data_IF_817327103658
#
_entry.id   IF_817327103658
#
_cell.length_a   1.000
_cell.length_b   1.000
_cell.length_c   1.000
_cell.angle_alpha   90.00
_cell.angle_beta   90.00
_cell.angle_gamma   90.00
#
_symmetry.space_group_name_H-M   'P 1'
#
loop_
_entity.id
_entity.type
_entity.pdbx_description
1 polymer ?
#
# COMPACT_ATOMS: atom_id res chain seq x y z
N UNK A 1 0.70 12.54 0.96
CA UNK A 1 -0.42 12.79 0.47
C UNK A 1 -1.26 13.59 1.60
N UNK A 2 -2.23 14.18 1.48
CA UNK A 2 -2.93 15.04 2.32
C UNK A 2 -4.07 13.94 2.89
N UNK A 3 -4.44 13.49 3.58
CA UNK A 3 -5.38 12.25 3.98
C UNK A 3 -5.59 12.07 5.39
N UNK A 4 -6.95 11.58 5.69
CA UNK A 4 -7.47 11.76 7.10
C UNK A 4 -7.19 11.09 7.97
N UNK A 5 -6.66 9.79 7.56
CA UNK A 5 -6.10 8.81 8.54
C UNK A 5 -4.84 9.41 9.15
N UNK A 6 -3.99 10.05 7.95
CA UNK A 6 -3.07 10.45 8.22
C UNK A 6 -2.70 11.79 9.32
N UNK A 7 -3.46 12.53 9.25
CA UNK A 7 -4.28 13.80 10.13
C UNK A 7 -4.73 13.15 11.29
N UNK A 8 -5.44 12.21 11.51
CA UNK A 8 -5.37 11.57 12.70
C UNK A 8 -4.22 10.82 13.60
N UNK A 9 -3.03 9.83 12.85
CA UNK A 9 -2.15 9.30 13.35
C UNK A 9 -1.28 10.47 13.85
N UNK A 10 -0.87 11.59 12.90
CA UNK A 10 -0.27 13.15 13.59
C UNK A 10 -1.11 13.28 14.64
N UNK A 11 -2.23 13.13 14.80
CA UNK A 11 -3.03 14.31 16.06
C UNK A 11 -2.38 12.94 17.21
N UNK A 12 -2.55 11.50 17.12
CA UNK A 12 -2.22 10.98 18.22
C UNK A 12 -0.77 11.18 18.93
N UNK A 13 0.27 10.85 17.59
CA UNK A 13 1.48 11.21 17.66
C UNK A 13 1.77 12.83 18.85
N UNK A 14 1.50 13.90 18.58
CA UNK A 14 1.43 14.77 18.63
C UNK A 14 0.93 14.97 20.22
N UNK A 15 -0.17 14.47 20.58
CA UNK A 15 -0.91 14.69 22.12
C UNK A 15 0.47 13.45 22.82
N UNK A 16 1.15 12.40 22.14
CA UNK A 16 1.66 11.78 23.03
C UNK A 16 2.85 11.86 23.60
N UNK A 17 3.69 13.19 22.25
CA UNK A 17 4.35 13.68 22.88
C UNK A 17 4.54 14.67 23.77
N UNK A 18 3.63 15.54 23.56
CA UNK A 18 3.22 16.52 24.95
C UNK A 18 3.08 15.71 26.36
N UNK A 19 2.73 14.64 26.22
CA UNK A 19 2.13 14.11 27.47
C UNK A 19 3.85 13.22 27.76
N UNK A 20 4.56 13.33 27.31
CA UNK A 20 5.98 12.75 27.20
C UNK A 20 6.69 11.02 26.95
N UNK A 21 5.57 10.93 26.55
CA UNK A 21 5.07 9.38 25.69
C UNK A 21 5.97 9.61 24.38
N UNK A 22 5.86 8.36 23.75
CA UNK A 22 6.98 8.26 22.52
C UNK A 22 6.04 8.29 21.03
N UNK A 23 5.43 9.42 21.08
CA UNK A 23 4.71 9.59 19.62
C UNK A 23 5.58 9.14 18.22
N UNK A 24 5.01 8.20 16.98
CA UNK A 24 6.10 8.55 15.91
C UNK A 24 4.83 8.08 14.85
N UNK A 25 4.98 8.65 13.62
CA UNK A 25 4.23 8.39 12.23
C UNK A 25 5.17 7.75 11.15
N UNK A 26 5.38 6.94 10.79
CA UNK A 26 5.75 6.25 9.46
C UNK A 26 5.18 6.66 7.98
N UNK A 27 5.14 7.51 7.99
CA UNK A 27 4.77 8.34 6.71
C UNK A 27 5.07 6.84 5.44
N UNK A 28 6.03 6.30 5.35
CA UNK A 28 6.14 5.71 4.05
C UNK A 28 5.37 4.22 4.23
N UNK A 29 4.34 4.36 5.52
CA UNK A 29 3.25 3.33 5.73
C UNK A 29 1.72 3.59 5.56
N UNK A 30 1.82 4.92 5.31
CA UNK A 30 0.25 5.61 5.29
C UNK A 30 -0.29 4.66 4.00
N UNK A 31 -1.12 4.23 4.02
CA UNK A 31 -2.09 3.91 2.26
C UNK A 31 -2.66 4.95 1.77
N UNK A 32 -2.78 5.00 0.42
CA UNK A 32 -3.66 5.09 0.10
C UNK A 32 -4.50 5.11 -1.22
N UNK A 33 -6.29 5.19 -1.25
CA UNK A 33 -7.00 4.64 -1.94
C UNK A 33 -8.08 5.73 -2.68
N UNK A 34 -8.32 4.97 -3.77
CA UNK A 34 -9.30 5.76 -4.87
C UNK A 34 -10.34 5.42 -5.06
N UNK A 35 -11.28 5.20 -4.67
CA UNK A 35 -12.66 4.63 -4.37
C UNK A 35 -13.30 4.65 -5.26
N UNK A 36 -12.57 4.59 -6.82
CA UNK A 36 -13.44 3.94 -8.19
C UNK A 36 -13.95 2.01 -8.03
N UNK A 37 -14.21 1.95 -9.37
CA UNK A 37 -14.77 1.09 -9.74
C UNK A 37 -13.78 0.45 -10.75
N UNK A 38 -12.71 -0.81 -10.85
CA UNK A 38 -11.99 -1.18 -9.90
C UNK A 38 -11.57 0.10 -8.38
N UNK A 39 -11.28 -0.45 -7.48
CA UNK A 39 -10.41 0.30 -6.46
C UNK A 39 -9.09 0.35 -6.79
N UNK A 40 -8.12 1.61 -6.52
CA UNK A 40 -6.97 1.34 -6.33
C UNK A 40 -6.66 1.95 -4.92
N UNK A 41 -5.70 1.11 -4.48
CA UNK A 41 -5.13 0.98 -3.46
C UNK A 41 -3.48 1.16 -3.78
N UNK A 42 -2.57 2.05 -2.66
CA UNK A 42 -1.38 1.55 -2.69
C UNK A 42 -0.58 2.38 -1.15
N UNK A 43 0.08 1.46 -0.73
CA UNK A 43 1.63 1.50 0.26
C UNK A 43 3.06 1.36 -0.02
N UNK A 44 3.96 2.49 0.93
CA UNK A 44 5.08 2.05 0.47
C UNK A 44 5.32 3.18 -0.86
N UNK A 45 6.96 2.64 -1.45
CA UNK A 45 7.34 3.09 -2.82
C UNK A 45 6.50 2.92 -3.98
N UNK A 46 6.36 4.12 -5.35
CA UNK A 46 6.48 3.82 -6.66
C UNK A 46 7.55 2.71 -6.95
N UNK A 47 7.13 2.55 -8.07
CA UNK A 47 8.21 1.47 -8.79
C UNK A 47 9.56 2.66 -9.11
N UNK A 48 9.11 3.63 -9.86
CA UNK A 48 9.64 5.38 -10.36
C UNK A 48 10.40 5.63 -8.82
N UNK A 49 9.90 5.76 -7.86
CA UNK A 49 11.01 5.79 -6.72
C UNK A 49 12.09 4.75 -5.84
N UNK A 50 11.08 3.57 -5.53
CA UNK A 50 12.78 2.41 -6.18
C UNK A 50 13.92 2.46 -6.86
N UNK A 51 13.04 2.88 -8.03
CA UNK A 51 14.79 3.37 -9.27
C UNK A 51 15.10 4.51 -8.88
N UNK A 52 14.75 5.81 -8.40
CA UNK A 52 15.53 6.84 -8.08
C UNK A 52 16.01 6.39 -7.34
N UNK A 53 15.87 5.75 -5.76
CA UNK A 53 16.91 5.33 -5.13
C UNK A 53 18.21 4.22 -5.66
N UNK A 54 18.25 3.64 -6.80
CA UNK A 54 19.72 2.67 -6.93
C UNK A 54 19.22 1.50 -6.24
N UNK A 55 18.10 1.13 -6.14
CA UNK A 55 17.60 -0.31 -5.16
C UNK A 55 17.86 -1.67 -5.86
N UNK A 56 18.68 -2.17 -6.12
CA UNK A 56 18.12 -3.37 -7.12
C UNK A 56 16.92 -4.10 -6.42
N UNK A 57 15.74 -4.04 -6.77
CA UNK A 57 14.52 -4.76 -6.57
C UNK A 57 13.86 -5.61 -7.92
N UNK A 58 12.94 -6.69 -7.32
CA UNK A 58 11.74 -7.49 -8.22
C UNK A 58 10.46 -7.20 -8.07
N UNK A 59 10.09 -7.84 -9.20
CA UNK A 59 8.31 -6.83 -9.04
C UNK A 59 7.69 -8.22 -9.03
N UNK A 60 6.75 -8.90 -8.49
CA UNK A 60 5.87 -9.51 -7.90
C UNK A 60 4.47 -9.34 -9.17
N UNK A 61 3.71 -9.74 -10.20
CA UNK A 61 2.39 -9.19 -10.31
C UNK A 61 1.81 -10.34 -10.17
N UNK A 62 0.09 -10.40 -9.89
CA UNK A 62 -0.43 -11.50 -9.83
C UNK A 62 -2.14 -10.58 -10.52
N UNK A 63 -2.50 -11.23 -11.68
CA UNK A 63 -3.96 -10.97 -12.17
C UNK A 63 -5.17 -11.08 -11.51
N UNK A 64 -6.00 -10.78 -10.97
CA UNK A 64 -7.21 -10.51 -10.14
C UNK A 64 -7.93 -11.76 -11.37
N UNK A 65 -7.99 -11.67 -12.55
CA UNK A 65 -8.36 -12.76 -13.23
C UNK A 65 -7.83 -14.14 -13.35
N UNK A 66 -6.66 -14.26 -12.26
CA UNK A 66 -6.52 -15.67 -11.89
C UNK A 66 -6.94 -16.13 -10.23
N UNK A 67 -7.72 -15.19 -9.98
CA UNK A 67 -8.28 -14.84 -8.33
C UNK A 67 -9.34 -15.65 -8.13
N UNK A 68 -9.36 -17.47 -8.04
CA UNK A 68 -11.13 -17.85 -7.98
C UNK A 68 -12.09 -17.12 -7.31
N UNK A 69 -11.76 -16.46 -6.39
CA UNK A 69 -13.09 -15.72 -5.62
C UNK A 69 -13.24 -14.46 -6.63
N UNK A 70 -12.55 -13.57 -7.14
CA UNK A 70 -12.67 -12.98 -8.83
C UNK A 70 -13.86 -13.35 -9.62
N UNK A 71 -13.25 -14.52 -10.03
CA UNK A 71 -13.64 -15.21 -10.95
C UNK A 71 -15.42 -15.93 -10.96
N UNK A 72 -15.15 -16.37 -9.15
CA UNK A 72 -16.08 -17.05 -8.87
C UNK A 72 -17.56 -15.85 -8.63
N UNK A 73 -17.19 -14.86 -8.52
CA UNK A 73 -18.26 -13.51 -8.70
C UNK A 73 -18.70 -12.82 -9.71
N UNK A 74 -17.55 -13.24 -11.08
CA UNK A 74 -17.48 -12.50 -12.03
C UNK A 74 -16.85 -11.05 -12.11
N UNK A 75 -16.14 -10.64 -10.99
CA UNK A 75 -15.25 -9.52 -11.01
C UNK A 75 -13.81 -9.70 -10.49
N UNK A 76 -13.53 -9.62 -11.61
CA UNK A 76 -12.13 -9.89 -11.78
C UNK A 76 -11.00 -9.24 -12.47
N UNK A 77 -11.16 -7.98 -13.06
CA UNK A 77 -10.51 -6.41 -13.27
C UNK A 77 -9.21 -6.58 -12.40
N UNK A 78 -8.01 -5.98 -12.88
CA UNK A 78 -6.93 -5.76 -12.01
C UNK A 78 -6.21 -6.91 -11.87
N UNK A 79 -5.10 -6.10 -10.79
CA UNK A 79 -3.95 -6.64 -10.24
C UNK A 79 -3.58 -6.25 -9.01
N UNK A 80 -2.55 -7.40 -8.65
CA UNK A 80 -1.68 -7.00 -7.25
C UNK A 80 -0.32 -6.79 -7.98
N UNK A 81 0.62 -5.45 -7.11
CA UNK A 81 1.71 -5.39 -7.90
C UNK A 81 2.52 -5.32 -6.68
N UNK A 82 3.61 -6.26 -6.47
CA UNK A 82 4.68 -5.86 -5.22
C UNK A 82 5.58 -5.62 -5.83
N UNK A 83 6.44 -4.90 -4.94
CA UNK A 83 8.23 -4.31 -5.11
C UNK A 83 8.68 -5.02 -4.18
N UNK A 84 9.72 -5.77 -3.92
CA UNK A 84 10.83 -6.44 -2.89
C UNK A 84 12.45 -5.84 -3.68
N UNK A 85 12.88 -5.35 -2.30
CA UNK A 85 14.17 -5.67 -2.59
C UNK A 85 15.09 -7.18 -2.70
N UNK A 86 16.38 -7.23 -3.95
CA UNK A 86 16.58 -8.27 -4.35
C UNK A 86 17.30 -9.01 -3.45
N UNK A 87 18.11 -8.63 -2.28
CA UNK A 87 18.99 -9.32 -1.70
C UNK A 87 18.46 -9.25 -0.41
N UNK A 88 17.00 -8.52 0.40
CA UNK A 88 16.46 -8.89 2.03
C UNK A 88 15.06 -9.33 1.61
N UNK A 89 14.61 -9.67 0.14
CA UNK A 89 13.65 -9.62 -0.27
C UNK A 89 12.50 -8.92 0.86
N UNK A 90 12.80 -7.83 1.23
CA UNK A 90 11.84 -6.82 1.97
C UNK A 90 10.66 -5.98 1.25
N UNK A 91 9.71 -6.19 1.62
CA UNK A 91 8.68 -4.99 0.43
C UNK A 91 9.27 -3.92 -0.04
N UNK A 92 9.26 -3.30 -0.63
CA UNK A 92 9.07 -1.86 -0.72
C UNK A 92 8.09 -1.33 -0.97
N UNK A 93 7.19 -1.58 -1.47
CA UNK A 93 5.93 -1.09 -2.36
C UNK A 93 4.72 -2.10 -2.74
N UNK A 94 3.33 -2.03 -2.22
CA UNK A 94 2.61 -2.61 -2.89
C UNK A 94 1.46 -1.67 -3.34
N UNK A 95 1.26 -2.40 -4.25
CA UNK A 95 -0.09 -1.72 -5.41
C UNK A 95 -1.04 -2.09 -5.70
N UNK A 96 -2.27 -2.22 -5.64
CA UNK A 96 -3.56 -3.09 -5.88
C UNK A 96 -4.45 -1.91 -6.91
N UNK A 97 -4.50 -2.68 -7.89
CA UNK A 97 -5.82 -2.38 -8.72
C UNK A 97 -7.13 -3.62 -8.48
N UNK A 98 -7.92 -3.93 -7.92
CA UNK A 98 -8.47 -4.78 -8.05
C UNK A 98 -10.38 -4.75 -7.16
N UNK A 99 -11.23 -5.49 -7.43
CA UNK A 99 -12.53 -5.44 -6.05
C UNK A 99 -11.42 -5.46 -4.81
N UNK A 100 -12.41 -4.63 -4.10
CA UNK A 100 -11.48 -4.34 -2.47
C UNK A 100 -10.71 -4.23 -2.28
N UNK A 101 -10.05 -3.30 -2.91
CA UNK A 101 -8.67 -2.72 -2.99
C UNK A 101 -8.40 -1.93 -1.47
N UNK A 102 -9.42 -1.39 -1.41
CA UNK A 102 -9.48 -0.59 0.02
C UNK A 102 -9.30 -1.24 0.98
N UNK A 103 -9.33 -2.07 1.17
CA UNK A 103 -9.73 -2.86 2.51
C UNK A 103 -8.60 -4.26 2.52
N UNK A 104 -7.91 -4.65 1.20
CA UNK A 104 -6.93 -5.50 0.83
C UNK A 104 -5.10 -4.65 1.46
N UNK A 105 -5.36 -3.74 1.06
CA UNK A 105 -4.14 -2.78 1.46
C UNK A 105 -3.88 -2.71 2.47
N UNK A 106 -4.51 -3.08 3.86
CA UNK A 106 -4.18 -2.74 5.23
C UNK A 106 -3.62 -4.48 5.72
N UNK A 107 -3.59 -5.26 4.93
CA UNK A 107 -3.05 -6.59 5.09
C UNK A 107 -1.19 -6.42 4.70
N UNK A 108 -0.94 -5.27 3.47
CA UNK A 108 0.26 -5.21 3.29
C UNK A 108 1.16 -4.65 3.68
#
# INVERSE_FOLDING_TARGET
LMLAHKAEEDGVACVEYLAGKVGHVDYDKVPGVVYTNPEVASVGKTEEQVKALGVEYRVGKFPFMANSRAKAIDNAEGLVKILAEKETDKILGVHIMAPNAGELIHEA
#
